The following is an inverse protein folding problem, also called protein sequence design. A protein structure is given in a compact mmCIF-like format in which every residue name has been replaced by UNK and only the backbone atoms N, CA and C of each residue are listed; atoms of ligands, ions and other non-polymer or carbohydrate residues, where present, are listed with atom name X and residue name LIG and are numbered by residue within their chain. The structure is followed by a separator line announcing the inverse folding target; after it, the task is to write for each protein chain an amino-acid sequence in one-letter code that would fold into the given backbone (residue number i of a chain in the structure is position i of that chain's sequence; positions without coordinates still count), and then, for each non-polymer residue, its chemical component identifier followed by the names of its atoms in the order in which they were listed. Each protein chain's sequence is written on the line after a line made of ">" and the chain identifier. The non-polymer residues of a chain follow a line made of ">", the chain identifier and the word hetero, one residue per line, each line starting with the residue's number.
data_IF_060084238245
#
_entry.id   IF_060084238245
#
_cell.length_a   1.000
_cell.length_b   1.000
_cell.length_c   1.000
_cell.angle_alpha   90.00
_cell.angle_beta   90.00
_cell.angle_gamma   90.00
#
_symmetry.space_group_name_H-M   'P 1'
#
loop_
_entity.id
_entity.type
_entity.pdbx_description
1 polymer ?
#
# COMPACT_ATOMS: atom_id res chain seq x y z
N UNK A 1 7.56 -9.75 16.26
CA UNK A 1 7.64 -8.16 15.47
C UNK A 1 6.83 -8.37 14.27
N UNK A 2 5.61 -7.12 14.48
CA UNK A 2 4.42 -7.22 13.57
C UNK A 2 5.30 -6.30 12.51
N UNK A 3 4.58 -7.41 11.21
CA UNK A 3 5.02 -6.57 9.85
C UNK A 3 3.28 -5.73 9.77
N UNK A 4 3.93 -4.65 8.72
CA UNK A 4 2.46 -3.84 8.37
C UNK A 4 2.68 -3.55 6.67
N UNK A 5 1.59 -3.28 6.23
CA UNK A 5 1.11 -2.96 4.71
C UNK A 5 0.52 -1.80 4.86
N UNK A 6 0.92 -0.95 4.29
CA UNK A 6 -0.28 0.08 3.23
C UNK A 6 -0.68 0.09 2.22
N UNK A 7 -2.18 0.10 2.17
CA UNK A 7 -2.72 -0.27 1.05
C UNK A 7 -4.21 0.67 0.82
N UNK A 8 -4.35 1.26 -0.35
CA UNK A 8 -5.80 1.92 -0.75
C UNK A 8 -6.34 0.40 -1.52
N UNK A 9 -8.02 0.53 -1.90
CA UNK A 9 -8.86 0.09 -1.96
C UNK A 9 -9.78 0.69 -3.15
N UNK A 10 -9.82 0.41 -4.37
CA UNK A 10 -11.05 1.31 -5.20
C UNK A 10 -11.77 0.52 -6.17
N UNK A 11 -13.08 0.36 -6.38
CA UNK A 11 -14.05 0.37 -7.22
C UNK A 11 -13.80 0.73 -8.38
N UNK A 12 -13.41 0.19 -9.70
CA UNK A 12 -13.67 0.39 -11.17
C UNK A 12 -14.64 -0.07 -11.08
N UNK A 13 -15.42 0.26 -11.79
CA UNK A 13 -16.88 0.62 -12.71
C UNK A 13 -17.21 0.43 -14.19
N UNK A 14 -17.40 -1.02 -14.48
CA UNK A 14 -17.58 -0.84 -15.91
C UNK A 14 -19.06 -0.85 -16.11
N UNK A 15 -19.97 -0.41 -17.19
CA UNK A 15 -21.02 -0.74 -17.59
C UNK A 15 -20.82 -2.04 -18.29
N UNK A 16 -22.23 -2.76 -17.46
CA UNK A 16 -22.86 -4.02 -17.86
C UNK A 16 -21.53 -5.08 -17.83
N UNK A 17 -20.76 -5.27 -16.46
CA UNK A 17 -19.50 -5.97 -15.65
C UNK A 17 -19.71 -5.17 -14.49
N UNK A 18 -19.57 -6.95 -13.56
CA UNK A 18 -19.92 -6.94 -12.09
C UNK A 18 -18.08 -5.78 -11.61
N UNK A 19 -18.60 -5.24 -10.81
CA UNK A 19 -17.59 -3.97 -10.66
C UNK A 19 -16.20 -4.72 -9.97
N UNK A 20 -15.21 -4.68 -10.24
CA UNK A 20 -13.73 -4.78 -9.99
C UNK A 20 -13.09 -4.03 -8.93
N UNK A 21 -12.56 -4.91 -7.70
CA UNK A 21 -12.17 -4.30 -6.22
C UNK A 21 -10.64 -4.17 -7.04
N UNK A 22 -10.11 -3.41 -6.92
CA UNK A 22 -8.26 -3.26 -7.13
C UNK A 22 -7.83 -2.57 -6.04
N UNK A 23 -6.91 -3.43 -5.57
CA UNK A 23 -6.40 -2.90 -3.83
C UNK A 23 -4.48 -2.36 -4.80
N UNK A 24 -4.47 -1.46 -4.27
CA UNK A 24 -3.11 -0.71 -4.52
C UNK A 24 -2.05 -0.96 -2.95
N UNK A 25 -1.13 -0.86 -3.26
CA UNK A 25 -0.05 -1.20 -1.91
C UNK A 25 1.33 0.08 -2.17
N UNK A 26 1.65 0.35 -1.05
CA UNK A 26 3.15 0.78 -1.30
C UNK A 26 4.10 0.03 -1.88
N UNK A 27 5.16 0.56 -2.33
CA UNK A 27 6.37 -0.40 -2.82
C UNK A 27 7.27 0.61 -2.95
N UNK A 28 8.48 0.04 -2.49
CA UNK A 28 10.08 0.87 -2.72
C UNK A 28 11.03 0.32 -3.63
N UNK A 29 10.52 1.47 -4.63
CA UNK A 29 11.77 1.42 -6.14
C UNK A 29 13.31 1.67 -5.71
N UNK A 30 13.75 2.47 -4.81
CA UNK A 30 14.88 2.91 -4.55
C UNK A 30 15.81 2.35 -3.65
N UNK A 31 17.11 1.71 -3.90
CA UNK A 31 18.27 1.76 -2.84
C UNK A 31 18.71 2.73 -2.08
N UNK A 32 18.70 3.67 -2.55
CA UNK A 32 19.36 5.12 -1.99
C UNK A 32 18.17 6.30 -2.22
N UNK A 33 17.73 6.29 -0.51
CA UNK A 33 16.65 7.47 -0.23
C UNK A 33 15.24 6.67 -0.42
N UNK A 34 14.50 7.24 0.10
CA UNK A 34 13.16 6.22 0.74
C UNK A 34 12.18 7.30 -0.60
N UNK A 35 11.84 6.01 -1.52
CA UNK A 35 11.28 6.46 -3.04
C UNK A 35 10.22 5.66 -3.06
N UNK A 36 8.99 5.75 -2.49
CA UNK A 36 7.93 4.98 -2.23
C UNK A 36 6.89 4.94 -3.61
N UNK A 37 6.37 4.40 -4.42
CA UNK A 37 5.44 3.95 -5.05
C UNK A 37 4.51 3.18 -5.12
N UNK A 38 3.61 3.06 -5.86
CA UNK A 38 2.01 2.45 -5.72
C UNK A 38 1.98 1.03 -7.14
N UNK A 39 2.05 0.02 -6.09
CA UNK A 39 1.97 -1.50 -7.27
C UNK A 39 0.57 -1.88 -6.71
N UNK A 40 0.08 -2.97 -7.71
CA UNK A 40 -1.11 -3.73 -7.77
C UNK A 40 -0.66 -4.86 -7.12
N UNK A 41 0.95 -5.22 -7.18
CA UNK A 41 1.03 -6.65 -6.66
C UNK A 41 1.18 -6.49 -4.80
N UNK A 42 0.86 -7.60 -4.32
CA UNK A 42 0.79 -7.51 -3.50
C UNK A 42 2.93 -8.33 -3.00
N UNK A 43 3.08 -8.63 -3.69
CA UNK A 43 4.27 -9.65 -3.52
C UNK A 43 5.42 -8.36 -3.79
N UNK A 44 5.12 -7.43 -4.26
CA UNK A 44 6.10 -6.28 -4.33
C UNK A 44 5.70 -5.41 -3.51
N UNK A 45 4.75 -5.29 -2.95
CA UNK A 45 4.52 -4.16 -1.21
C UNK A 45 5.90 -3.98 -0.62
N UNK A 46 6.11 -3.12 -0.07
CA UNK A 46 6.96 -2.39 1.12
C UNK A 46 6.28 -3.08 2.09
N UNK A 47 6.61 -3.82 2.67
CA UNK A 47 6.92 -4.16 4.25
C UNK A 47 7.16 -3.31 5.25
N UNK A 48 6.68 -2.87 5.81
CA UNK A 48 6.93 -2.03 7.31
C UNK A 48 6.77 -2.63 8.63
N UNK A 49 7.81 -2.67 9.18
CA UNK A 49 8.17 -3.22 10.68
C UNK A 49 7.52 -2.50 11.13
N UNK A 50 7.92 -3.00 12.67
CA UNK A 50 7.48 -1.97 13.93
C UNK A 50 8.08 -0.58 14.16
N UNK A 51 9.70 -0.52 13.85
CA UNK A 51 10.44 0.28 13.86
C UNK A 51 10.16 1.68 13.01
N UNK A 52 8.97 0.77 11.97
CA UNK A 52 9.05 1.89 10.33
C UNK A 52 7.39 2.29 10.72
N UNK A 53 6.88 1.86 11.24
CA UNK A 53 4.90 2.21 11.96
C UNK A 53 5.48 3.56 11.64
N UNK A 54 5.50 4.42 12.54
CA UNK A 54 5.55 6.01 12.13
C UNK A 54 5.24 6.24 10.44
N UNK A 55 6.16 5.48 9.83
CA UNK A 55 6.50 6.29 8.60
C UNK A 55 5.14 5.28 7.67
N UNK A 56 4.61 4.45 7.79
CA UNK A 56 3.54 3.70 7.72
C UNK A 56 2.62 4.30 7.76
N UNK A 57 2.15 4.79 9.20
CA UNK A 57 1.16 5.76 9.51
C UNK A 57 1.29 6.76 8.64
N UNK A 58 2.29 7.90 8.47
CA UNK A 58 2.86 9.29 7.61
C UNK A 58 2.04 9.34 6.42
N UNK A 59 2.78 7.54 5.79
CA UNK A 59 2.28 7.25 4.14
C UNK A 59 0.93 7.22 4.11
N UNK A 60 0.05 6.81 4.84
CA UNK A 60 -1.66 6.40 5.03
C UNK A 60 -2.20 7.36 5.49
N UNK A 61 -1.91 8.63 6.14
CA UNK A 61 -2.50 9.43 6.06
C UNK A 61 -2.34 10.58 4.94
N UNK A 62 -0.90 10.91 4.74
CA UNK A 62 -0.69 11.47 3.35
C UNK A 62 -1.43 11.25 1.86
N UNK A 63 -1.46 9.78 1.80
CA UNK A 63 -2.26 9.27 0.33
C UNK A 63 -3.81 8.75 0.73
N UNK A 64 -4.17 8.59 1.71
CA UNK A 64 -5.67 8.32 2.22
C UNK A 64 -5.54 7.08 1.64
N UNK A 65 -4.64 5.99 2.45
CA UNK A 65 -4.88 5.19 2.66
C UNK A 65 -4.57 4.20 3.79
N UNK A 66 -4.93 2.51 4.06
CA UNK A 66 -5.17 1.99 4.97
C UNK A 66 -3.89 1.33 5.49
N UNK A 67 -3.64 1.02 6.94
CA UNK A 67 -2.58 -0.14 7.41
C UNK A 67 -3.26 -1.07 7.47
N UNK A 68 -2.50 -2.70 7.41
CA UNK A 68 -2.83 -3.96 7.87
C UNK A 68 -1.70 -4.22 8.13
N UNK A 69 -2.07 -5.19 9.26
CA UNK A 69 -0.85 -6.33 9.48
C UNK A 69 -1.36 -7.60 9.27
N UNK A 70 -0.19 -8.33 8.61
CA UNK A 70 0.56 -9.13 8.14
C UNK A 70 0.37 -10.55 8.57
#
# INVERSE_FOLDING_TARGET
>A
MSEYIVYSTHMKTVKGEFPEIIRQYIASDSAIGVHYTVTKDKVNAYIFDDSELSDAQFISDCWNMKIEEV
#
